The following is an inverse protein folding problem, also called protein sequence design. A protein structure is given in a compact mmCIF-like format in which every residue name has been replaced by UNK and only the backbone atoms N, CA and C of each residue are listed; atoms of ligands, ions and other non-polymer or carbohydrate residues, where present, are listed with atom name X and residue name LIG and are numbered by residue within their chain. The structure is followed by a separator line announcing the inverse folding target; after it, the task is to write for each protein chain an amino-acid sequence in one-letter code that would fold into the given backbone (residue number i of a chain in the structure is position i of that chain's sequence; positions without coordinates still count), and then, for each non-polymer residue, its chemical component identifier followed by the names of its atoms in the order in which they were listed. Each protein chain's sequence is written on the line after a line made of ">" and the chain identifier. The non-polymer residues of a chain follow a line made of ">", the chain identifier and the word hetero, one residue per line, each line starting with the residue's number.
data_IF_047639242438
#
_entry.id   IF_047639242438
#
_cell.length_a   1.000
_cell.length_b   1.000
_cell.length_c   1.000
_cell.angle_alpha   90.00
_cell.angle_beta   90.00
_cell.angle_gamma   90.00
#
_symmetry.space_group_name_H-M   'P 1'
#
loop_
_entity.id
_entity.type
_entity.pdbx_description
1 polymer ?
#
# COMPACT_ATOMS: atom_id res chain seq x y z
N UNK A 1 -0.81 -8.39 -16.77
CA UNK A 1 0.19 -7.50 -16.44
C UNK A 1 0.18 -7.34 -14.39
N UNK A 2 0.61 -7.58 -13.59
CA UNK A 2 0.25 -7.78 -12.28
C UNK A 2 -0.16 -6.51 -11.78
N UNK A 3 -0.88 -5.98 -10.95
CA UNK A 3 -1.48 -5.13 -10.51
C UNK A 3 0.32 -4.82 -9.05
N UNK A 4 0.44 -6.33 -8.58
CA UNK A 4 1.67 -5.82 -7.52
C UNK A 4 2.90 -5.45 -8.02
N UNK A 5 3.30 -5.97 -9.18
CA UNK A 5 4.21 -5.11 -10.29
C UNK A 5 3.98 -3.91 -10.39
N UNK A 6 2.93 -2.93 -10.78
CA UNK A 6 2.62 -1.93 -10.60
C UNK A 6 3.02 -1.02 -9.03
N UNK A 7 2.31 -1.93 -8.52
CA UNK A 7 2.60 -1.49 -6.90
C UNK A 7 3.71 -0.73 -6.59
N UNK A 8 4.75 -2.13 -7.02
CA UNK A 8 6.25 -2.08 -6.58
C UNK A 8 6.92 -1.14 -7.06
N UNK A 9 6.88 -1.28 -8.98
CA UNK A 9 7.67 -0.14 -9.83
C UNK A 9 7.35 1.04 -9.18
N UNK A 10 6.01 1.45 -8.66
CA UNK A 10 5.61 2.70 -8.21
C UNK A 10 5.79 3.22 -7.16
N UNK A 11 6.32 2.33 -6.21
CA UNK A 11 7.37 2.20 -4.46
C UNK A 11 8.68 2.56 -5.24
N UNK A 12 9.14 2.00 -6.06
CA UNK A 12 10.38 2.18 -6.48
C UNK A 12 10.99 3.10 -7.15
N UNK A 13 9.69 4.07 -7.75
CA UNK A 13 9.79 5.16 -8.64
C UNK A 13 9.58 6.22 -7.44
N UNK A 14 9.16 6.02 -6.35
CA UNK A 14 9.75 7.18 -5.05
C UNK A 14 10.74 7.85 -4.75
N UNK A 15 10.40 9.00 -4.54
CA UNK A 15 12.07 9.25 -3.77
C UNK A 15 12.03 9.03 -2.50
N UNK A 16 13.39 9.23 -1.65
CA UNK A 16 13.72 8.79 -0.57
C UNK A 16 12.49 10.04 0.91
N UNK A 17 11.54 9.61 1.56
CA UNK A 17 11.35 10.43 1.69
C UNK A 17 9.80 10.73 1.51
N UNK A 18 9.29 10.40 0.13
CA UNK A 18 8.33 10.34 -0.24
C UNK A 18 6.85 9.37 -0.14
N UNK A 19 5.75 10.26 0.00
CA UNK A 19 4.82 9.72 0.90
C UNK A 19 3.98 9.15 -0.41
N UNK A 20 3.22 7.83 0.00
CA UNK A 20 2.33 7.32 -0.84
C UNK A 20 1.04 6.71 -0.49
N UNK A 21 -0.02 7.38 -0.81
CA UNK A 21 -1.29 7.17 -0.21
C UNK A 21 -1.93 5.87 -0.94
N UNK A 22 -2.09 4.79 -0.88
CA UNK A 22 -3.00 3.40 -1.93
C UNK A 22 -4.02 3.39 -1.01
N UNK A 23 -4.97 3.29 -2.10
CA UNK A 23 -6.41 3.40 -1.59
C UNK A 23 -6.83 1.68 -2.63
N UNK A 24 -7.61 1.40 -2.32
CA UNK A 24 -8.75 0.14 -2.95
C UNK A 24 -9.61 0.65 -4.41
N UNK A 25 -9.75 2.17 -3.90
CA UNK A 25 -10.55 2.49 -4.91
C UNK A 25 -9.70 3.39 -6.15
N UNK A 26 -9.06 3.94 -5.16
CA UNK A 26 -7.44 4.65 -6.60
C UNK A 26 -6.62 2.73 -7.23
N UNK A 27 -6.87 1.98 -7.44
CA UNK A 27 -6.24 0.76 -7.80
C UNK A 27 -7.45 0.03 -8.48
N UNK A 28 -8.68 0.24 -8.23
CA UNK A 28 -9.80 -0.21 -8.76
C UNK A 28 -10.04 -1.19 -8.33
N UNK A 29 -9.73 -1.92 -7.17
CA UNK A 29 -9.34 -3.29 -6.47
C UNK A 29 -10.72 -3.58 -5.60
N UNK A 30 -11.25 -4.73 -5.54
CA UNK A 30 -11.76 -5.43 -3.86
C UNK A 30 -11.20 -5.08 -2.70
N UNK A 31 -12.38 -5.04 -1.87
CA UNK A 31 -11.52 -4.58 -0.42
C UNK A 31 -10.96 -5.76 -0.55
N UNK A 32 -11.12 -6.74 -0.38
CA UNK A 32 -10.33 -8.36 -0.21
C UNK A 32 -8.92 -8.17 -1.11
N UNK A 33 -9.12 -7.83 -2.08
CA UNK A 33 -7.52 -7.94 -3.15
C UNK A 33 -6.66 -6.66 -2.49
N UNK A 34 -7.54 -5.78 -1.40
CA UNK A 34 -6.68 -5.17 -1.23
C UNK A 34 -5.95 -5.46 0.20
N UNK A 35 -6.61 -6.18 1.01
CA UNK A 35 -6.19 -6.34 2.31
C UNK A 35 -5.57 -7.33 1.82
N UNK A 36 -5.55 -8.65 0.71
CA UNK A 36 -3.80 -8.96 0.51
C UNK A 36 -2.56 -8.31 0.10
N UNK A 37 -3.04 -7.64 -0.60
CA UNK A 37 -2.21 -6.12 -1.13
C UNK A 37 -1.26 -5.63 0.41
N UNK A 38 -2.43 -5.45 0.98
CA UNK A 38 -1.61 -4.56 2.25
C UNK A 38 -0.83 -5.91 3.24
N UNK A 39 -1.58 -7.15 3.10
CA UNK A 39 -0.36 -8.12 3.29
C UNK A 39 0.66 -8.34 2.80
N UNK A 40 0.97 -8.00 1.82
CA UNK A 40 2.07 -8.33 0.80
C UNK A 40 2.93 -7.34 1.30
N UNK A 41 2.64 -5.90 1.10
CA UNK A 41 3.46 -4.84 1.25
C UNK A 41 3.57 -4.58 2.93
N UNK A 42 3.12 -5.53 3.61
CA UNK A 42 3.51 -5.91 5.38
C UNK A 42 5.05 -6.30 5.13
N UNK A 43 4.94 -7.67 4.24
CA UNK A 43 6.24 -8.32 3.94
C UNK A 43 7.41 -7.53 3.57
N UNK A 44 6.87 -7.13 2.27
CA UNK A 44 8.03 -6.44 1.75
C UNK A 44 8.59 -5.29 2.02
N UNK A 45 8.16 -4.47 2.89
CA UNK A 45 8.43 -3.54 4.11
C UNK A 45 9.71 -4.05 5.12
N UNK A 46 9.39 -5.14 5.75
CA UNK A 46 10.59 -5.94 6.07
C UNK A 46 12.00 -5.95 5.87
N UNK A 47 11.80 -5.82 4.53
CA UNK A 47 13.00 -5.96 3.51
C UNK A 47 13.88 -4.39 4.26
N UNK A 48 13.30 -3.09 4.24
CA UNK A 48 13.75 -2.05 4.96
C UNK A 48 13.44 -0.85 3.48
N UNK A 49 13.43 -1.25 2.41
CA UNK A 49 12.99 -0.54 1.33
C UNK A 49 11.96 0.83 1.69
N UNK A 50 11.11 0.82 2.10
CA UNK A 50 10.11 1.55 2.80
C UNK A 50 9.49 0.96 3.78
N UNK A 51 9.11 1.85 4.74
CA UNK A 51 7.69 1.55 6.01
C UNK A 51 6.05 1.71 5.45
N UNK A 52 5.64 1.08 5.82
CA UNK A 52 3.87 1.64 5.76
C UNK A 52 3.90 1.98 7.16
N UNK A 53 2.64 2.92 7.10
CA UNK A 53 1.77 3.46 8.16
C UNK A 53 0.53 2.87 8.34
N UNK A 54 0.02 2.14 8.82
CA UNK A 54 -1.49 1.78 8.63
C UNK A 54 -2.10 2.70 9.62
N UNK A 55 -2.50 3.79 8.61
CA UNK A 55 -3.30 4.98 9.18
C UNK A 55 -4.54 4.91 8.82
N UNK A 56 -5.37 3.51 8.49
CA UNK A 56 -6.79 3.17 7.91
C UNK A 56 -7.19 1.83 8.54
N UNK A 57 -6.02 0.85 9.05
CA UNK A 57 -6.66 -0.37 9.86
C UNK A 57 -7.34 -0.59 11.08
N UNK A 58 -7.79 0.59 11.76
CA UNK A 58 -8.96 1.18 12.31
C UNK A 58 -9.92 2.02 12.57
N UNK A 59 -10.49 2.04 11.42
CA UNK A 59 -12.09 3.05 10.61
C UNK A 59 -12.54 2.00 10.28
N UNK A 60 -13.97 2.03 10.81
CA UNK A 60 -15.27 1.11 10.84
C UNK A 60 -15.41 0.25 9.30
N UNK A 61 -16.38 -0.67 9.45
CA UNK A 61 -16.75 -1.10 8.21
C UNK A 61 -17.02 -0.07 6.59
N UNK A 62 -17.51 0.82 7.54
CA UNK A 62 -17.05 1.67 6.41
C UNK A 62 -16.51 2.72 5.99
N UNK A 63 -15.24 2.49 6.51
CA UNK A 63 -14.22 3.12 6.13
C UNK A 63 -13.35 2.90 5.02
N UNK A 64 -12.99 3.52 4.05
CA UNK A 64 -12.08 3.39 2.48
C UNK A 64 -10.95 2.67 3.03
N UNK A 65 -10.49 1.36 2.49
CA UNK A 65 -9.28 0.82 2.79
C UNK A 65 -8.14 1.78 2.77
N UNK A 66 -7.05 2.17 2.99
CA UNK A 66 -6.20 2.52 2.74
C UNK A 66 -4.78 2.72 3.62
N UNK A 67 -3.51 2.25 2.70
CA UNK A 67 -2.52 2.16 3.12
C UNK A 67 -1.51 3.47 2.64
N UNK A 68 -0.55 3.92 4.11
CA UNK A 68 0.38 5.00 3.81
C UNK A 68 1.75 4.38 3.39
N UNK A 69 2.39 4.16 2.10
CA UNK A 69 3.70 3.89 1.90
C UNK A 69 4.73 5.16 1.99
N UNK A 70 5.74 5.00 3.05
CA UNK A 70 6.62 5.70 3.45
C UNK A 70 8.48 5.34 2.39
N UNK A 71 8.73 5.86 1.95
CA UNK A 71 10.39 5.35 1.11
C UNK A 71 10.97 5.62 1.90
N UNK A 72 11.97 5.24 2.41
CA UNK A 72 13.62 5.24 2.46
C UNK A 72 14.42 5.57 1.78
#
# INVERSE_FOLDING_TARGET
>A
MDLLNHVSHRIAALDSGEQWIVSAQKLLISRTDFQSLSIFLSRESEKGHFSISPQGLNASYHAEPVVTIIKH
#
